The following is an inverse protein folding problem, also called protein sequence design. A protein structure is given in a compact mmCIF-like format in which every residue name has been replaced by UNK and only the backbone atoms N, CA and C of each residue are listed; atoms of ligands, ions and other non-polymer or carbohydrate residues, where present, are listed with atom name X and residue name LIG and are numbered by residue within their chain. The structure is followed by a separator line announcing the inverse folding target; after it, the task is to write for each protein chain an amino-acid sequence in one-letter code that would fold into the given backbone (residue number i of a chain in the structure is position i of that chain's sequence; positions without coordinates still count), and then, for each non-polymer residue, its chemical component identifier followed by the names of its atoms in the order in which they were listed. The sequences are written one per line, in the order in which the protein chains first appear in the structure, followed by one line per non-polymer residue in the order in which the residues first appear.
data_IF_118098183603
#
_entry.id   IF_118098183603
#
_cell.length_a   1.000
_cell.length_b   1.000
_cell.length_c   1.000
_cell.angle_alpha   90.00
_cell.angle_beta   90.00
_cell.angle_gamma   90.00
#
_symmetry.space_group_name_H-M   'P 1'
#
loop_
_entity.id
_entity.type
_entity.pdbx_description
1 polymer ?
#
# COMPACT_ATOMS: atom_id res chain seq x y z
N UNK A 1 -12.77 16.61 -50.52
CA UNK A 1 -12.10 17.18 -49.16
C UNK A 1 -12.79 16.61 -48.11
N UNK A 2 -13.92 16.59 -48.36
CA UNK A 2 -14.82 15.84 -47.04
C UNK A 2 -14.25 14.91 -46.24
N UNK A 3 -13.77 13.57 -47.04
CA UNK A 3 -13.44 12.23 -46.72
C UNK A 3 -12.57 12.25 -46.72
N UNK A 4 -11.07 13.08 -46.39
CA UNK A 4 -10.17 13.62 -45.75
C UNK A 4 -10.15 14.20 -43.77
N UNK A 5 -10.91 14.81 -43.94
CA UNK A 5 -11.12 15.59 -42.71
C UNK A 5 -11.42 14.38 -41.35
N UNK A 6 -12.89 13.33 -41.72
CA UNK A 6 -13.20 12.82 -41.34
C UNK A 6 -11.62 11.53 -40.72
N UNK A 7 -10.64 11.19 -41.30
CA UNK A 7 -9.41 10.23 -41.59
C UNK A 7 -8.81 10.37 -40.44
N UNK A 8 -8.10 11.93 -40.36
CA UNK A 8 -7.30 12.84 -39.52
C UNK A 8 -8.07 12.91 -37.93
N UNK A 9 -9.08 12.96 -38.21
CA UNK A 9 -10.26 13.00 -36.64
C UNK A 9 -10.10 11.63 -35.65
N UNK A 10 -10.03 10.80 -36.68
CA UNK A 10 -9.79 9.09 -36.30
C UNK A 10 -7.86 8.84 -35.19
N UNK A 11 -7.27 9.43 -36.06
CA UNK A 11 -5.79 9.36 -35.81
C UNK A 11 -5.31 10.16 -34.07
N UNK A 12 -6.32 11.23 -33.78
CA UNK A 12 -6.20 11.36 -32.45
C UNK A 12 -6.43 11.05 -31.06
N UNK A 13 -6.73 9.92 -30.94
CA UNK A 13 -7.40 9.03 -30.12
C UNK A 13 -6.81 7.92 -28.94
N UNK A 14 -5.22 7.99 -29.48
CA UNK A 14 -4.27 7.16 -28.94
C UNK A 14 -3.47 7.62 -27.97
N UNK A 15 -4.44 8.57 -27.04
CA UNK A 15 -3.81 9.03 -25.66
C UNK A 15 -3.47 7.94 -24.51
N UNK A 16 -2.01 7.29 -24.66
CA UNK A 16 -1.80 6.43 -23.93
C UNK A 16 -1.59 7.10 -22.50
N UNK A 17 -2.72 7.16 -21.68
CA UNK A 17 -2.67 7.31 -20.41
C UNK A 17 -1.82 6.38 -19.95
N UNK A 18 -0.57 6.93 -19.45
CA UNK A 18 0.46 5.87 -18.48
C UNK A 18 -0.30 6.14 -17.13
N UNK A 19 -0.93 5.23 -16.75
CA UNK A 19 -1.07 5.36 -15.24
C UNK A 19 -0.18 4.59 -14.15
N UNK A 20 0.36 5.15 -13.44
CA UNK A 20 1.58 5.13 -12.87
C UNK A 20 1.09 4.43 -11.57
N UNK A 21 1.95 3.58 -10.89
CA UNK A 21 1.86 2.75 -9.53
C UNK A 21 1.33 3.64 -8.10
N UNK A 22 0.16 3.42 -7.73
CA UNK A 22 -0.24 4.17 -7.10
C UNK A 22 -0.40 3.30 -5.27
N UNK A 23 -0.75 3.27 -4.35
CA UNK A 23 -1.24 2.89 -3.78
C UNK A 23 -2.47 3.47 -2.25
N UNK A 24 -2.94 2.81 -1.65
CA UNK A 24 -4.17 3.35 -0.62
C UNK A 24 -2.81 4.04 0.31
N UNK A 25 -3.98 5.26 0.77
CA UNK A 25 -3.36 6.50 1.96
C UNK A 25 -2.47 5.72 3.01
N UNK A 26 -3.03 4.36 3.27
CA UNK A 26 -2.47 3.82 4.96
C UNK A 26 -1.34 2.99 4.32
N UNK A 27 -0.75 3.28 3.32
CA UNK A 27 0.92 2.66 2.97
C UNK A 27 1.38 3.98 3.23
N UNK A 28 2.43 4.37 4.00
CA UNK A 28 3.16 5.43 4.28
C UNK A 28 4.34 5.20 4.76
N UNK A 29 5.29 6.22 4.96
CA UNK A 29 6.08 6.31 6.00
C UNK A 29 5.66 6.02 7.70
N UNK A 30 6.59 5.13 8.07
CA UNK A 30 6.69 5.25 9.74
C UNK A 30 5.53 3.89 9.61
N UNK A 31 4.65 3.04 9.02
CA UNK A 31 4.07 2.34 8.97
C UNK A 31 4.22 1.40 9.55
N UNK A 32 3.74 0.41 10.89
CA UNK A 32 3.61 -0.82 11.50
C UNK A 32 2.70 -2.08 10.50
N UNK A 33 3.64 -3.34 10.27
CA UNK A 33 3.19 -4.12 9.49
C UNK A 33 2.86 -5.56 10.36
N UNK A 34 1.54 -6.25 10.44
CA UNK A 34 1.20 -7.44 11.36
C UNK A 34 2.46 -8.55 11.09
N UNK A 35 3.42 -8.73 12.20
CA UNK A 35 4.22 -9.72 11.94
C UNK A 35 3.45 -11.43 11.91
N UNK A 36 4.12 -12.12 11.74
CA UNK A 36 3.99 -14.03 12.09
C UNK A 36 2.51 -14.13 10.90
N UNK A 37 1.99 -13.19 9.86
CA UNK A 37 1.09 -13.23 8.88
C UNK A 37 1.43 -12.87 8.00
N UNK A 38 0.89 -13.46 6.61
CA UNK A 38 1.13 -13.02 5.40
C UNK A 38 0.61 -11.28 5.15
N UNK A 39 1.53 -10.57 4.53
CA UNK A 39 1.85 -9.08 4.41
C UNK A 39 1.38 -8.82 3.15
N UNK A 40 -0.05 -8.63 3.35
CA UNK A 40 -0.73 -8.10 1.21
C UNK A 40 -0.42 -7.20 1.16
N UNK A 41 0.12 -6.41 0.08
CA UNK A 41 0.62 -5.00 -0.72
C UNK A 41 -0.47 -5.38 -1.70
N UNK A 42 -0.77 -4.29 -1.89
CA UNK A 42 -1.80 -4.00 -3.68
C UNK A 42 -1.83 -2.65 -3.54
N UNK A 43 -2.29 -2.01 -4.86
CA UNK A 43 -2.79 -0.55 -5.32
C UNK A 43 -3.26 -1.11 -6.98
N UNK A 44 -3.08 -0.26 -7.73
CA UNK A 44 -3.20 0.77 -8.56
C UNK A 44 -2.12 0.76 -9.54
N UNK A 45 -2.30 0.28 -10.71
CA UNK A 45 -1.15 0.61 -12.20
C UNK A 45 -1.42 0.60 -13.16
N UNK A 46 -0.61 0.75 -14.44
CA UNK A 46 -1.34 0.68 -16.00
C UNK A 46 -2.10 -0.87 -15.78
N UNK A 47 -3.07 -1.00 -17.16
CA UNK A 47 -3.52 -2.33 -17.45
C UNK A 47 -2.21 -3.28 -18.21
N UNK A 48 -1.90 -4.54 -17.29
CA UNK A 48 -0.89 -5.39 -17.23
C UNK A 48 0.27 -4.82 -17.29
N UNK A 49 0.48 -4.00 -16.20
CA UNK A 49 1.87 -3.60 -15.88
C UNK A 49 1.99 -4.63 -14.88
N UNK A 50 3.34 -4.66 -15.14
CA UNK A 50 4.59 -5.30 -14.40
C UNK A 50 5.05 -4.78 -12.84
N UNK A 51 4.67 -5.24 -11.92
CA UNK A 51 4.61 -4.27 -10.50
C UNK A 51 5.84 -5.72 -9.69
N UNK A 52 6.92 -4.90 -9.23
CA UNK A 52 7.95 -5.83 -8.30
C UNK A 52 7.62 -5.00 -7.18
N UNK A 53 7.72 -6.04 -5.95
CA UNK A 53 7.62 -5.62 -4.47
C UNK A 53 8.80 -6.48 -3.74
N UNK A 54 9.27 -5.29 -3.33
CA UNK A 54 10.39 -5.67 -2.25
C UNK A 54 10.33 -5.20 -0.73
N UNK A 55 10.83 -6.37 0.05
CA UNK A 55 10.28 -5.94 1.23
C UNK A 55 11.62 -6.41 2.12
N UNK A 56 12.57 -6.16 2.84
CA UNK A 56 13.32 -6.66 3.92
C UNK A 56 14.38 -8.05 2.68
N UNK A 57 14.10 -8.95 3.29
CA UNK A 57 14.65 -10.04 1.99
C UNK A 57 13.90 -10.75 1.22
N UNK A 58 12.57 -10.21 1.23
CA UNK A 58 11.50 -10.77 0.12
C UNK A 58 11.44 -10.48 -1.29
N UNK A 59 11.62 -10.41 -2.56
CA UNK A 59 10.84 -9.96 -3.47
C UNK A 59 10.58 -10.70 -4.26
N UNK A 60 8.80 -9.94 -4.62
CA UNK A 60 8.14 -10.80 -5.64
C UNK A 60 7.48 -9.86 -6.72
N UNK A 61 6.94 -10.45 -7.77
CA UNK A 61 6.38 -9.58 -8.92
C UNK A 61 5.18 -10.13 -8.85
N UNK A 62 4.25 -8.98 -9.63
CA UNK A 62 2.66 -9.34 -10.05
C UNK A 62 2.42 -8.26 -10.77
N UNK A 63 1.28 -8.85 -11.95
CA UNK A 63 1.37 -8.35 -12.82
C UNK A 63 -0.48 -7.70 -12.61
N UNK A 64 -0.29 -6.14 -13.22
CA UNK A 64 -1.98 -5.54 -12.64
C UNK A 64 -3.04 -6.24 -13.92
N UNK A 65 -4.30 -6.42 -13.06
CA UNK A 65 -5.41 -6.66 -14.74
C UNK A 65 -5.65 -5.92 -15.11
N UNK A 66 -6.29 -6.49 -16.22
CA UNK A 66 -7.15 -5.18 -17.09
C UNK A 66 -7.64 -4.43 -16.63
N UNK A 67 -8.15 -3.82 -15.29
CA UNK A 67 -8.56 -2.41 -14.58
C UNK A 67 -7.36 -2.19 -13.61
N UNK A 68 -6.08 -2.36 -13.73
CA UNK A 68 -5.01 -2.07 -13.44
C UNK A 68 -4.99 -2.18 -11.73
N UNK A 69 -5.86 -3.04 -11.15
CA UNK A 69 -5.33 -3.83 -9.78
C UNK A 69 -4.24 -4.92 -9.94
N UNK A 70 -3.40 -4.78 -8.25
CA UNK A 70 -2.82 -5.88 -8.58
C UNK A 70 -3.10 -5.71 -6.80
N UNK A 71 -2.37 -7.00 -6.86
CA UNK A 71 -2.15 -7.28 -5.38
C UNK A 71 -1.23 -8.23 -5.17
N UNK A 72 -0.18 -8.57 -3.98
CA UNK A 72 1.24 -9.21 -3.89
C UNK A 72 0.57 -9.92 -2.34
N UNK A 73 0.92 -10.99 -1.52
CA UNK A 73 1.05 -11.44 -0.74
C UNK A 73 2.63 -12.04 -0.23
N UNK A 74 3.10 -11.05 0.87
CA UNK A 74 4.64 -11.27 1.12
C UNK A 74 4.38 -12.35 2.08
N UNK A 75 5.44 -12.99 2.31
CA UNK A 75 5.81 -14.49 3.48
C UNK A 75 5.27 -13.35 4.93
N UNK A 76 5.08 -14.33 5.76
CA UNK A 76 5.42 -13.87 7.12
C UNK A 76 6.66 -13.55 7.82
N UNK A 77 7.00 -12.56 8.59
CA UNK A 77 8.12 -12.12 8.58
C UNK A 77 7.98 -12.18 9.99
N UNK A 78 8.89 -12.64 11.08
CA UNK A 78 9.24 -12.05 12.38
C UNK A 78 9.22 -10.48 12.72
N UNK A 79 9.09 -9.88 14.04
CA UNK A 79 9.22 -8.29 14.15
C UNK A 79 10.36 -8.18 14.33
N UNK A 80 10.57 -7.35 13.84
CA UNK A 80 11.80 -6.39 12.88
C UNK A 80 12.02 -4.93 12.58
N UNK A 81 12.78 -4.48 11.76
CA UNK A 81 13.12 -3.41 11.19
C UNK A 81 13.94 -2.15 11.87
N UNK A 82 13.77 -1.27 11.04
CA UNK A 82 13.23 -0.45 10.41
C UNK A 82 13.65 -0.70 8.88
N UNK A 83 12.60 -1.31 8.25
CA UNK A 83 12.69 -1.81 6.33
C UNK A 83 12.48 -0.52 5.81
N UNK A 84 12.40 -1.04 4.06
CA UNK A 84 11.99 0.06 3.54
C UNK A 84 11.26 -0.84 2.63
N UNK A 85 9.41 -0.54 2.42
CA UNK A 85 9.58 -1.29 1.19
C UNK A 85 9.40 -0.61 -0.12
N UNK A 86 9.50 -1.13 -0.78
CA UNK A 86 10.32 -0.79 -2.30
C UNK A 86 8.67 -1.24 -3.54
N UNK A 87 8.01 -0.51 -3.97
CA UNK A 87 6.91 -0.37 -4.94
C UNK A 87 7.64 -0.33 -6.46
N UNK A 88 8.31 -0.93 -7.36
CA UNK A 88 8.64 -0.66 -8.57
C UNK A 88 7.80 -1.17 -9.83
N UNK A 89 7.17 -0.27 -10.80
CA UNK A 89 6.26 -0.31 -11.75
C UNK A 89 7.08 0.66 -12.59
N UNK A 90 6.24 1.16 -13.67
CA UNK A 90 6.67 2.42 -14.16
C UNK A 90 7.37 3.76 -13.69
N UNK A 91 6.36 3.74 -12.29
CA UNK A 91 7.57 4.74 -11.10
C UNK A 91 7.44 3.77 -9.80
N UNK A 92 9.12 3.99 -9.04
CA UNK A 92 9.12 3.39 -7.63
C UNK A 92 8.86 4.26 -6.89
N UNK A 93 7.76 4.02 -5.60
CA UNK A 93 7.70 3.99 -4.53
C UNK A 93 8.41 3.46 -3.86
N UNK A 94 9.05 4.31 -2.65
CA UNK A 94 9.81 4.05 -1.23
C UNK A 94 8.65 4.28 -0.09
N UNK A 95 8.39 3.62 0.57
CA UNK A 95 7.61 3.92 2.30
C UNK A 95 8.82 3.29 3.03
N UNK A 96 9.37 4.56 3.40
CA UNK A 96 10.55 4.34 4.82
C UNK A 96 9.74 4.32 5.90
N UNK A 97 11.26 3.62 6.71
CA UNK A 97 10.83 3.81 8.06
C UNK A 97 9.88 2.87 8.32
N UNK A 98 9.41 1.21 8.05
CA UNK A 98 8.40 0.47 8.33
C UNK A 98 8.58 -0.65 9.04
N UNK A 99 8.17 -0.88 10.20
CA UNK A 99 8.47 -2.06 11.02
C UNK A 99 7.61 -2.83 10.88
N UNK A 100 7.84 -3.84 11.22
CA UNK A 100 6.95 -5.44 11.64
C UNK A 100 6.96 -5.46 12.98
N UNK A 101 5.60 -5.86 13.22
CA UNK A 101 5.47 -5.80 14.80
C UNK A 101 3.71 -5.87 15.39
N UNK A 102 3.78 -6.57 16.51
CA UNK A 102 1.97 -6.41 16.96
C UNK A 102 1.16 -5.00 16.61
N UNK A 103 -0.09 -5.51 15.97
CA UNK A 103 -0.92 -4.04 15.31
C UNK A 103 -1.97 -4.35 15.86
N UNK A 104 -2.65 -3.55 16.66
CA UNK A 104 -3.91 -3.49 17.70
C UNK A 104 -4.60 -2.67 17.31
N UNK A 105 -6.43 -3.62 16.67
CA UNK A 105 -7.22 -2.19 16.09
C UNK A 105 -8.01 -2.38 17.13
N UNK A 106 -8.37 -0.71 17.92
CA UNK A 106 -9.18 -0.49 18.64
C UNK A 106 -10.26 0.27 18.56
N UNK A 107 -11.21 0.05 18.54
CA UNK A 107 -12.66 0.43 17.79
C UNK A 107 -13.66 0.37 19.01
N UNK A 108 -14.54 1.26 19.34
CA UNK A 108 -15.42 1.41 20.10
C UNK A 108 -16.14 2.67 19.83
N UNK A 109 -17.27 2.94 20.55
CA UNK A 109 -18.00 4.20 20.78
C UNK A 109 -17.56 5.26 22.12
N UNK A 110 -17.99 4.91 22.77
CA UNK A 110 -18.14 6.38 24.01
C UNK A 110 -16.45 6.04 24.70
N UNK A 111 -16.39 4.62 25.15
CA UNK A 111 -15.17 4.45 25.22
C UNK A 111 -13.83 4.22 24.87
N UNK A 112 -13.81 4.84 23.32
CA UNK A 112 -12.90 5.29 22.68
C UNK A 112 -12.45 6.75 22.67
N UNK A 113 -13.60 7.67 23.32
CA UNK A 113 -13.37 8.95 23.50
C UNK A 113 -12.81 9.55 24.58
N UNK A 114 -13.27 8.55 25.79
CA UNK A 114 -12.20 8.81 27.05
C UNK A 114 -10.47 9.11 27.15
N UNK A 115 -10.56 10.17 27.77
CA UNK A 115 -9.26 10.38 27.46
C UNK A 115 -8.36 9.67 28.72
N UNK A 116 -7.52 8.86 28.62
CA UNK A 116 -6.39 8.16 29.54
C UNK A 116 -6.16 9.16 31.16
N UNK A 117 -6.39 10.44 31.12
CA UNK A 117 -6.39 11.31 32.03
C UNK A 117 -7.99 11.55 32.61
N UNK A 118 -8.80 10.98 32.11
CA UNK A 118 -10.01 11.26 32.96
C UNK A 118 -10.21 9.78 33.82
N UNK A 119 -9.64 8.65 33.05
CA UNK A 119 -9.78 7.68 34.31
C UNK A 119 -8.96 7.85 35.48
N UNK A 120 -9.33 8.34 36.65
CA UNK A 120 -8.62 8.06 38.04
C UNK A 120 -8.17 6.12 37.80
N UNK A 121 -7.55 5.95 36.93
CA UNK A 121 -6.68 4.57 37.61
C UNK A 121 -6.16 4.74 39.04
N UNK A 122 -7.16 4.40 39.71
CA UNK A 122 -6.16 3.92 41.20
C UNK A 122 -5.44 2.64 40.81
N UNK A 123 -4.54 3.45 40.19
CA UNK A 123 -3.44 1.93 40.27
C UNK A 123 -3.14 1.48 41.42
N UNK A 124 -2.99 0.31 42.03
CA UNK A 124 -3.06 0.01 43.77
C UNK A 124 -0.87 0.21 43.75
N UNK A 125 -1.38 1.16 44.63
CA UNK A 125 0.17 1.51 44.77
C UNK A 125 0.47 0.12 45.49
N UNK A 126 1.00 -0.82 44.77
CA UNK A 126 1.66 -2.37 45.34
C UNK A 126 2.87 -2.66 44.45
N UNK A 127 4.25 -1.95 44.27
CA UNK A 127 5.17 -2.79 44.08
C UNK A 127 6.20 -1.65 45.56
#
# INVERSE_FOLDING_TARGET
MKDFVCLALTIFCYINATANVTLPKFFNDNMVLQRNHSIPVWGWAGSKEKITVQLHNQTKNVVADKAGKWRIDLSAEDAGGPYTLTIKGKNTINILNVLIGDVWVCSGQSNMEMKIADWQCQVPSAF
#
